data_IF_381422706459
#
_entry.id   IF_381422706459
#
_cell.length_a   1.000
_cell.length_b   1.000
_cell.length_c   1.000
_cell.angle_alpha   90.00
_cell.angle_beta   90.00
_cell.angle_gamma   90.00
#
_symmetry.space_group_name_H-M   'P 1'
#
loop_
_entity.id
_entity.type
_entity.pdbx_description
1 polymer ?
#
# COMPACT_ATOMS: atom_id res chain seq x y z
N UNK A 1 -9.88 -2.83 1.28
CA UNK A 1 -11.54 -3.97 1.53
C UNK A 1 -11.26 -3.84 2.77
N UNK A 2 -12.53 -3.70 3.37
CA UNK A 2 -13.13 -4.11 5.17
C UNK A 2 -12.81 -5.45 5.48
N UNK A 3 -11.80 -5.89 6.93
CA UNK A 3 -11.72 -7.61 6.90
C UNK A 3 -12.56 -8.12 6.95
N UNK A 4 -13.57 -7.61 7.65
CA UNK A 4 -14.77 -8.13 8.04
C UNK A 4 -16.02 -8.47 6.81
N UNK A 5 -15.95 -7.97 5.92
CA UNK A 5 -16.72 -8.11 4.59
C UNK A 5 -16.22 -9.87 4.41
N UNK A 6 -15.03 -9.60 3.64
CA UNK A 6 -13.61 -11.29 3.51
C UNK A 6 -14.21 -11.90 4.55
N UNK A 7 -14.11 -11.97 5.66
CA UNK A 7 -14.16 -12.97 6.54
C UNK A 7 -15.82 -13.29 6.83
N UNK A 8 -16.85 -12.30 6.00
CA UNK A 8 -18.46 -12.95 5.98
C UNK A 8 -18.50 -13.91 5.04
N UNK A 9 -18.10 -13.09 4.18
CA UNK A 9 -17.89 -13.86 2.67
C UNK A 9 -17.25 -15.21 2.94
N UNK A 10 -16.09 -15.62 3.60
CA UNK A 10 -15.08 -16.84 3.79
C UNK A 10 -16.15 -17.95 4.68
N UNK A 11 -16.62 -17.58 5.50
CA UNK A 11 -17.53 -17.90 6.71
C UNK A 11 -18.85 -18.79 5.79
N UNK A 12 -19.28 -17.99 5.14
CA UNK A 12 -20.72 -18.46 4.50
C UNK A 12 -20.35 -19.76 3.72
N UNK A 13 -19.29 -19.74 3.01
CA UNK A 13 -18.80 -20.85 2.17
C UNK A 13 -18.49 -21.93 3.04
N UNK A 14 -18.20 -22.05 3.92
CA UNK A 14 -17.02 -22.86 4.64
C UNK A 14 -18.34 -24.05 5.71
N UNK A 15 -18.55 -25.18 5.60
CA UNK A 15 -19.32 -25.76 6.51
C UNK A 15 -19.10 -26.09 7.63
N UNK A 16 -18.02 -25.60 8.50
CA UNK A 16 -17.84 -25.21 10.12
C UNK A 16 -17.01 -24.41 10.42
N UNK A 17 -17.56 -23.56 11.39
CA UNK A 17 -16.83 -22.19 11.77
C UNK A 17 -15.16 -22.70 11.83
N UNK A 18 -15.03 -21.23 11.20
CA UNK A 18 -13.15 -20.98 11.19
C UNK A 18 -12.75 -19.76 12.18
N UNK A 19 -11.64 -19.75 13.10
CA UNK A 19 -11.59 -19.14 13.63
C UNK A 19 -10.74 -17.64 12.66
N UNK A 20 -10.83 -16.44 13.40
CA UNK A 20 -10.97 -15.49 12.67
C UNK A 20 -9.19 -15.29 12.82
N UNK A 21 -8.07 -15.79 13.85
CA UNK A 21 -7.19 -15.32 13.37
C UNK A 21 -6.30 -16.65 12.24
N UNK A 22 -7.19 -17.20 12.30
CA UNK A 22 -6.65 -18.57 11.08
C UNK A 22 -6.81 -17.88 9.11
N UNK A 23 -7.94 -17.40 9.87
CA UNK A 23 -8.74 -16.27 8.42
C UNK A 23 -7.39 -15.53 8.25
N UNK A 24 -6.99 -14.62 8.83
CA UNK A 24 -5.91 -13.69 9.21
C UNK A 24 -4.93 -14.26 8.88
N UNK A 25 -4.54 -15.65 9.04
CA UNK A 25 -3.07 -15.98 8.82
C UNK A 25 -2.96 -16.58 7.48
N UNK A 26 -4.25 -16.92 6.83
CA UNK A 26 -3.82 -16.67 4.99
C UNK A 26 -4.72 -16.04 4.48
N UNK A 27 -5.19 -15.41 4.64
CA UNK A 27 -5.15 -13.79 3.92
C UNK A 27 -3.21 -13.01 3.56
N UNK A 28 -2.64 -13.44 5.23
CA UNK A 28 -1.50 -13.08 5.08
C UNK A 28 -0.44 -13.49 4.28
N UNK A 29 -0.40 -15.25 3.75
CA UNK A 29 -0.07 -15.95 3.29
C UNK A 29 -0.07 -15.66 1.69
N UNK A 30 -1.36 -15.13 1.31
CA UNK A 30 -1.68 -14.52 -0.44
C UNK A 30 -1.15 -13.12 -0.46
N UNK A 31 -1.39 -12.22 0.47
CA UNK A 31 -0.67 -10.68 0.13
C UNK A 31 0.96 -11.25 0.30
N UNK A 32 1.51 -12.41 1.17
CA UNK A 32 2.98 -12.79 0.79
C UNK A 32 3.38 -13.06 -0.69
N UNK A 33 2.42 -14.17 -0.65
CA UNK A 33 2.58 -14.44 -2.86
C UNK A 33 2.36 -13.52 -3.82
N UNK A 34 1.81 -12.29 -3.29
CA UNK A 34 1.41 -11.25 -4.21
C UNK A 34 2.70 -10.77 -4.11
N UNK A 35 3.52 -10.10 -2.99
CA UNK A 35 4.42 -9.65 -2.96
C UNK A 35 5.73 -9.85 -3.31
N UNK A 36 5.85 -11.23 -2.99
CA UNK A 36 6.98 -11.86 -3.30
C UNK A 36 6.98 -12.12 -5.14
N UNK A 37 5.78 -12.15 -5.38
CA UNK A 37 5.56 -12.70 -7.46
C UNK A 37 5.53 -11.57 -8.20
N UNK A 38 4.73 -10.67 -7.86
CA UNK A 38 4.72 -9.43 -8.68
C UNK A 38 5.27 -8.32 -8.04
N UNK A 39 6.04 -8.24 -6.97
CA UNK A 39 6.65 -7.23 -6.53
C UNK A 39 6.42 -5.80 -5.78
N UNK A 40 6.64 -4.86 -6.36
CA UNK A 40 6.11 -3.34 -5.97
C UNK A 40 5.02 -2.94 -6.59
N UNK A 41 4.18 -2.48 -6.13
CA UNK A 41 3.31 -1.64 -6.59
C UNK A 41 3.69 0.07 -6.78
N UNK A 42 3.06 0.55 -7.39
CA UNK A 42 2.55 2.24 -7.82
C UNK A 42 1.41 2.90 -6.71
N UNK A 43 1.86 3.40 -6.01
CA UNK A 43 0.68 4.24 -5.06
C UNK A 43 1.05 5.80 -4.94
N UNK A 44 0.38 6.38 -5.19
CA UNK A 44 0.13 7.55 -4.78
C UNK A 44 -0.28 7.85 -3.13
N UNK A 45 0.66 8.14 -2.41
CA UNK A 45 -0.15 8.26 -1.14
C UNK A 45 -0.07 9.86 -0.65
N UNK A 46 -1.97 10.49 -0.05
CA UNK A 46 -1.81 11.46 0.56
C UNK A 46 -1.25 11.83 1.68
N UNK A 47 -0.50 12.80 2.33
CA UNK A 47 -0.23 12.87 3.73
C UNK A 47 -0.91 14.28 3.71
N UNK A 48 -1.75 14.80 4.49
CA UNK A 48 -1.99 15.47 5.14
C UNK A 48 -1.15 16.19 6.86
N UNK A 49 -0.41 17.01 6.50
CA UNK A 49 0.24 17.43 7.85
C UNK A 49 -0.41 17.84 8.35
N UNK A 50 -1.16 17.59 9.87
CA UNK A 50 -0.84 18.14 11.05
C UNK A 50 -0.29 19.12 11.70
N UNK A 51 -0.79 20.11 13.15
CA UNK A 51 0.36 20.41 13.30
C UNK A 51 2.05 19.63 13.51
N UNK A 52 2.82 20.09 13.88
CA UNK A 52 4.18 19.73 13.33
C UNK A 52 4.14 18.85 14.47
N UNK A 53 4.96 17.56 15.08
CA UNK A 53 5.40 16.67 15.71
C UNK A 53 4.15 15.63 16.30
N UNK A 54 3.14 15.48 15.87
CA UNK A 54 1.61 15.13 15.63
C UNK A 54 1.23 13.43 14.49
N UNK A 55 1.29 12.29 15.17
CA UNK A 55 1.56 11.05 14.38
C UNK A 55 0.29 11.95 12.97
N UNK A 56 0.55 11.48 12.04
CA UNK A 56 -0.09 11.64 10.73
C UNK A 56 -1.86 11.25 10.71
N UNK A 57 -2.60 11.86 11.21
CA UNK A 57 -3.85 11.46 11.25
C UNK A 57 -5.26 11.13 10.19
N UNK A 58 -4.51 12.04 9.05
CA UNK A 58 -4.93 11.46 7.69
C UNK A 58 -3.90 11.17 6.83
N UNK A 59 -4.00 9.97 5.73
CA UNK A 59 -3.78 9.27 4.94
C UNK A 59 -4.45 8.58 4.39
N UNK A 60 -4.44 9.35 2.34
CA UNK A 60 -5.11 8.41 1.44
C UNK A 60 -4.36 7.16 0.82
N UNK A 61 -4.39 6.72 0.65
CA UNK A 61 -3.53 5.87 -0.36
C UNK A 61 -4.19 5.24 -1.62
N UNK A 62 -3.82 5.59 -2.93
CA UNK A 62 -4.39 5.55 -4.27
C UNK A 62 -3.22 4.28 -5.18
N UNK A 63 -4.00 3.72 -5.32
CA UNK A 63 -3.64 2.85 -6.26
C UNK A 63 -2.85 2.84 -7.50
N UNK A 64 -2.34 3.27 -7.92
CA UNK A 64 -2.33 3.93 -10.05
C UNK A 64 -2.56 2.94 -10.61
N UNK A 65 -2.32 1.75 -10.36
CA UNK A 65 -2.62 0.71 -11.39
C UNK A 65 -3.80 0.62 -11.61
N UNK A 66 -4.64 0.54 -10.44
CA UNK A 66 -5.98 0.13 -10.15
C UNK A 66 -6.99 1.23 -10.04
N UNK A 67 -6.67 2.43 -10.10
CA UNK A 67 -7.65 3.94 -9.93
C UNK A 67 -8.68 3.68 -8.39
N UNK A 68 -8.04 2.76 -7.57
CA UNK A 68 -8.67 2.52 -6.40
C UNK A 68 -7.97 3.54 -5.37
N UNK A 69 -8.93 4.09 -4.79
CA UNK A 69 -8.84 5.17 -3.54
C UNK A 69 -9.00 4.41 -1.95
N UNK A 70 -7.91 4.16 -1.14
CA UNK A 70 -8.30 3.91 0.38
C UNK A 70 -7.87 4.45 1.01
N UNK A 71 -8.91 5.28 2.25
CA UNK A 71 -9.33 6.27 2.75
C UNK A 71 -8.59 6.11 4.27
N UNK A 72 -7.53 5.95 4.93
CA UNK A 72 -7.21 5.56 6.08
C UNK A 72 -7.34 6.73 7.20
N UNK A 73 -8.55 6.61 7.33
CA UNK A 73 -9.13 7.22 9.15
C UNK A 73 -8.33 6.68 10.18
N UNK A 74 -8.74 7.61 10.93
CA UNK A 74 -7.82 7.52 12.39
C UNK A 74 -8.05 6.01 13.36
N UNK A 75 -8.69 5.00 12.61
CA UNK A 75 -8.61 3.59 13.07
C UNK A 75 -8.09 2.39 12.70
N UNK A 76 -7.58 3.01 11.41
CA UNK A 76 -6.14 1.54 10.75
C UNK A 76 -5.22 1.41 11.60
N UNK A 77 -5.15 0.93 12.27
CA UNK A 77 -3.42 0.57 12.22
C UNK A 77 -3.13 -0.35 11.72
N UNK A 78 -3.16 0.70 10.05
CA UNK A 78 -1.74 0.43 9.13
C UNK A 78 -0.29 0.91 10.06
N UNK A 79 0.22 0.10 9.66
CA UNK A 79 1.96 -0.08 10.02
C UNK A 79 2.30 1.22 9.49
N UNK A 80 1.76 1.83 9.09
CA UNK A 80 2.45 3.51 8.51
C UNK A 80 2.63 4.37 9.39
N UNK A 81 3.78 4.42 10.12
CA UNK A 81 4.31 5.23 10.67
C UNK A 81 4.97 6.54 10.16
N UNK A 82 4.34 7.12 9.61
CA UNK A 82 4.32 8.50 8.96
C UNK A 82 5.02 9.13 10.25
N UNK A 83 5.48 9.73 10.33
CA UNK A 83 6.08 10.78 11.10
C UNK A 83 6.46 12.17 10.19
N UNK A 84 6.08 13.31 10.72
CA UNK A 84 6.83 14.47 10.15
C UNK A 84 7.49 15.23 11.35
N UNK A 85 8.79 15.10 11.16
CA UNK A 85 9.83 15.45 12.71
C UNK A 85 10.08 17.07 12.02
N UNK A 86 9.61 18.27 12.92
CA UNK A 86 9.84 19.78 12.10
C UNK A 86 11.46 20.37 12.63
N UNK A 87 11.67 19.86 13.72
CA UNK A 87 13.42 19.86 14.25
C UNK A 87 14.32 19.37 13.32
N UNK A 88 13.69 18.98 12.44
CA UNK A 88 14.85 18.06 10.90
C UNK A 88 14.38 18.46 9.36
N UNK A 89 13.06 18.96 9.93
CA UNK A 89 12.09 18.43 8.43
C UNK A 89 11.83 17.51 7.15
N UNK A 90 11.85 16.50 8.19
CA UNK A 90 11.98 15.28 7.65
C UNK A 90 10.49 14.59 7.57
N UNK A 91 9.85 13.72 6.64
CA UNK A 91 9.25 12.48 6.72
C UNK A 91 9.75 11.33 6.55
N UNK A 92 8.78 10.18 7.90
CA UNK A 92 9.64 9.13 7.97
C UNK A 92 8.74 8.17 6.91
N UNK A 93 9.04 7.58 6.13
CA UNK A 93 8.23 6.60 5.88
C UNK A 93 8.03 5.54 6.28
N UNK A 94 6.78 4.81 6.20
CA UNK A 94 6.79 3.39 6.67
C UNK A 94 7.56 2.16 5.72
N UNK A 95 7.86 1.14 6.93
CA UNK A 95 8.43 -0.20 6.46
C UNK A 95 8.15 -0.88 4.84
N UNK A 96 6.91 -0.47 4.67
CA UNK A 96 6.24 -1.22 2.85
C UNK A 96 6.59 -0.34 2.19
N UNK A 97 7.44 0.82 2.16
CA UNK A 97 7.28 1.81 0.91
C UNK A 97 9.11 1.79 0.88
N UNK A 98 9.40 1.16 -0.47
CA UNK A 98 10.74 0.73 -1.23
C UNK A 98 11.33 1.64 -1.80
N UNK A 99 11.01 2.97 -2.71
CA UNK A 99 11.29 3.81 -3.42
C UNK A 99 10.11 4.92 -3.64
N UNK A 100 10.82 6.20 -3.36
CA UNK A 100 9.98 7.31 -3.83
C UNK A 100 10.31 7.73 -5.56
N UNK A 101 9.19 7.96 -5.99
CA UNK A 101 9.20 8.52 -7.34
C UNK A 101 9.13 9.78 -7.66
N UNK A 102 8.00 10.46 -6.62
CA UNK A 102 7.55 11.74 -7.28
C UNK A 102 7.44 12.41 -6.38
N UNK A 103 7.10 13.87 -5.15
CA UNK A 103 6.81 14.25 -4.34
C UNK A 103 6.36 15.31 -4.79
N UNK A 104 4.91 15.98 -4.34
CA UNK A 104 4.32 16.76 -4.59
C UNK A 104 4.19 17.63 -3.20
N UNK A 105 4.10 18.54 -2.98
CA UNK A 105 3.62 19.58 -2.23
C UNK A 105 2.35 21.10 -2.23
N UNK A 106 1.25 20.81 -1.53
CA UNK A 106 0.40 21.46 -2.33
C UNK A 106 -0.03 21.73 -3.68
N UNK A 107 0.19 20.47 -4.05
CA UNK A 107 -0.25 19.90 -5.77
C UNK A 107 0.72 20.43 -6.90
N UNK A 108 2.10 20.94 -6.09
CA UNK A 108 3.02 21.25 -7.02
C UNK A 108 4.68 20.45 -6.48
N UNK A 109 5.10 19.91 -8.10
CA UNK A 109 5.78 18.86 -7.99
C UNK A 109 7.28 19.59 -7.79
N UNK A 110 8.01 18.88 -6.52
CA UNK A 110 9.35 19.07 -6.06
C UNK A 110 9.80 17.85 -6.27
N UNK A 111 11.51 18.72 -7.01
CA UNK A 111 12.43 17.99 -7.43
C UNK A 111 13.37 17.27 -6.73
N UNK A 112 14.07 16.51 -6.86
CA UNK A 112 14.71 15.26 -6.58
C UNK A 112 16.21 16.09 -6.12
N UNK A 113 16.84 16.23 -5.58
CA UNK A 113 17.94 16.81 -5.35
C UNK A 113 19.24 16.16 -4.30
N UNK A 114 20.33 15.50 -4.34
CA UNK A 114 21.17 15.43 -2.99
C UNK A 114 21.18 16.01 -1.89
N UNK A 115 20.97 15.22 -0.74
CA UNK A 115 20.87 15.51 0.61
C UNK A 115 21.71 16.83 0.60
N UNK A 116 22.97 17.05 0.54
CA UNK A 116 23.85 17.96 0.70
C UNK A 116 23.12 19.25 0.39
N UNK A 117 22.21 19.52 -1.06
CA UNK A 117 22.10 20.86 -1.52
C UNK A 117 20.20 20.83 -0.96
N UNK A 118 19.79 20.01 -0.35
CA UNK A 118 18.88 20.21 0.68
C UNK A 118 18.93 21.06 1.64
N UNK A 119 19.76 20.24 2.73
CA UNK A 119 20.12 20.88 3.93
C UNK A 119 21.32 21.89 3.69
N UNK A 120 21.80 22.46 2.46
CA UNK A 120 21.94 23.65 2.18
C UNK A 120 21.17 24.79 1.94
N UNK A 121 20.15 24.81 1.28
CA UNK A 121 19.05 24.99 1.02
C UNK A 121 18.36 25.93 2.07
N UNK A 122 18.56 27.28 2.67
CA UNK A 122 17.79 27.90 3.73
C UNK A 122 16.30 28.56 2.85
N UNK A 123 16.17 27.96 1.95
CA UNK A 123 14.51 28.83 1.16
C UNK A 123 13.79 28.30 0.57
N UNK A 124 12.62 27.89 1.37
CA UNK A 124 11.74 26.85 0.57
C UNK A 124 11.17 27.61 -0.87
N UNK A 125 11.36 28.49 -1.28
CA UNK A 125 11.44 29.24 -2.63
C UNK A 125 11.91 27.98 -3.69
N UNK A 126 13.24 27.16 -3.14
CA UNK A 126 13.51 26.15 -4.14
C UNK A 126 12.94 24.79 -3.30
N UNK A 127 12.01 24.32 -4.38
CA UNK A 127 11.00 22.56 -4.64
C UNK A 127 12.09 21.98 -4.53
N UNK A 128 12.87 21.40 -3.52
CA UNK A 128 13.81 20.03 -3.17
C UNK A 128 13.59 19.30 -2.31
N UNK A 129 13.44 17.77 -2.83
CA UNK A 129 13.14 16.88 -1.36
C UNK A 129 14.66 16.10 -1.93
N UNK A 130 15.24 15.44 -0.42
CA UNK A 130 15.64 14.11 -0.58
C UNK A 130 15.44 13.09 0.14
N UNK A 131 15.88 11.93 -0.77
CA UNK A 131 15.51 10.43 -0.09
C UNK A 131 16.90 10.03 0.74
N UNK A 132 16.97 9.41 1.69
CA UNK A 132 18.03 8.89 2.31
C UNK A 132 17.38 7.57 3.58
N UNK A 133 17.69 6.68 2.88
CA UNK A 133 17.10 5.54 3.53
C UNK A 133 15.31 5.26 3.53
N UNK A 134 14.92 5.85 4.67
CA UNK A 134 13.43 5.51 4.94
C UNK A 134 12.79 6.72 5.30
N UNK A 135 13.83 7.68 4.69
CA UNK A 135 13.38 9.39 5.22
C UNK A 135 13.10 10.50 4.08
N UNK A 136 12.12 11.24 4.02
CA UNK A 136 12.16 12.36 2.75
C UNK A 136 12.98 14.07 3.08
N UNK A 137 13.80 14.09 2.85
CA UNK A 137 14.57 15.31 3.81
C UNK A 137 13.64 16.54 2.97
N UNK A 138 13.69 17.51 3.36
CA UNK A 138 12.89 18.81 2.93
C UNK A 138 13.47 20.73 3.18
N UNK A 139 13.98 21.18 2.73
CA UNK A 139 14.39 22.61 3.18
C UNK A 139 13.94 23.13 4.78
N UNK A 140 15.05 23.83 5.37
CA UNK A 140 14.15 23.88 7.16
C UNK A 140 13.17 24.58 7.18
N UNK A 141 12.70 25.53 6.36
CA UNK A 141 11.57 26.41 6.17
C UNK A 141 10.23 26.40 5.69
N UNK A 142 10.26 24.62 5.08
CA UNK A 142 9.09 23.86 5.17
C UNK A 142 8.07 24.59 5.65
N UNK A 143 6.76 25.55 5.81
CA UNK A 143 6.20 25.89 6.68
C UNK A 143 5.46 25.09 7.83
N UNK A 144 5.28 25.92 8.91
CA UNK A 144 4.47 25.69 9.95
C UNK A 144 2.95 25.16 9.51
N UNK A 145 2.25 25.75 8.32
CA UNK A 145 0.96 25.09 8.17
C UNK A 145 0.84 24.18 7.73
N UNK A 146 -0.36 23.73 7.88
CA UNK A 146 -1.12 22.41 7.53
C UNK A 146 -0.52 22.61 5.46
N UNK A 147 0.44 21.09 5.32
CA UNK A 147 0.59 21.50 3.53
C UNK A 147 -0.11 19.65 3.44
N UNK A 148 -0.69 19.85 2.64
CA UNK A 148 -0.87 18.47 1.40
C UNK A 148 0.40 18.17 0.85
N UNK A 149 1.06 16.62 1.52
CA UNK A 149 2.27 16.14 1.13
C UNK A 149 1.72 14.90 0.27
N UNK A 150 1.94 14.28 -1.35
CA UNK A 150 1.38 13.63 -2.50
C UNK A 150 2.62 13.10 -2.50
N UNK A 151 2.88 11.68 -2.85
CA UNK A 151 4.16 10.86 -2.40
C UNK A 151 3.66 9.78 -3.66
N UNK A 152 4.43 10.12 -4.58
CA UNK A 152 4.10 8.86 -5.71
C UNK A 152 5.67 7.87 -5.06
N UNK A 153 5.23 6.38 -4.93
CA UNK A 153 5.88 5.42 -4.42
C UNK A 153 5.79 4.20 -4.84
N UNK A 154 7.01 3.70 -4.93
CA UNK A 154 7.08 1.68 -4.76
C UNK A 154 6.72 1.24 -3.70
N UNK A 155 5.52 0.59 -3.49
CA UNK A 155 5.82 -0.39 -2.19
C UNK A 155 5.09 -1.72 -2.22
N UNK A 156 5.10 -2.71 -1.34
CA UNK A 156 4.49 -3.57 -0.88
C UNK A 156 3.25 -3.84 0.03
N UNK A 157 2.09 -4.32 -0.41
CA UNK A 157 1.40 -4.54 0.71
C UNK A 157 0.95 -5.35 2.06
N UNK A 158 0.64 -3.97 2.85
CA UNK A 158 0.96 -4.42 4.35
C UNK A 158 -0.10 -5.81 4.85
N UNK A 159 1.00 -6.46 5.51
CA UNK A 159 0.24 -7.83 6.07
C UNK A 159 -1.22 -7.06 6.91
N UNK A 160 -2.39 -8.03 6.84
CA UNK A 160 -3.38 -8.25 8.45
C UNK A 160 -2.41 -8.33 9.65
N UNK A 161 -2.96 -7.21 10.64
CA UNK A 161 -3.17 -6.79 11.93
C UNK A 161 -3.59 -8.61 12.38
N UNK A 162 -2.71 -9.55 13.35
CA UNK A 162 -3.62 -10.24 14.73
C UNK A 162 -4.20 -9.65 15.44
N UNK A 163 -4.43 -8.47 15.78
CA UNK A 163 -5.48 -7.65 16.71
C UNK A 163 -6.57 -7.47 15.81
N UNK A 164 -8.11 -8.08 16.55
CA UNK A 164 -9.27 -7.86 16.44
C UNK A 164 -9.77 -6.26 16.63
N UNK A 165 -9.80 -5.65 15.14
CA UNK A 165 -10.55 -4.42 14.96
C UNK A 165 -11.70 -4.68 14.24
N UNK A 166 -12.84 -4.15 14.67
CA UNK A 166 -13.62 -4.38 13.77
C UNK A 166 -13.69 -3.61 12.67
N UNK A 167 -12.67 -2.08 12.49
CA UNK A 167 -12.54 -1.19 11.13
C UNK A 167 -11.27 -1.36 10.56
N UNK A 168 -10.84 -2.96 11.00
CA UNK A 168 -9.38 -3.03 10.22
C UNK A 168 -9.94 -3.25 8.56
N UNK A 169 -9.05 -2.78 7.92
CA UNK A 169 -8.96 -2.91 6.07
C UNK A 169 -7.75 -3.90 6.06
N UNK A 170 -8.07 -4.54 5.21
CA UNK A 170 -6.72 -5.44 3.98
C UNK A 170 -6.18 -4.44 3.17
N UNK A 171 -4.81 -4.15 2.79
CA UNK A 171 -4.13 -3.10 2.50
C UNK A 171 -4.25 -3.97 0.75
N UNK A 172 -5.03 -4.04 0.20
CA UNK A 172 -5.61 -4.93 -1.01
C UNK A 172 -6.38 -4.12 -1.89
N UNK A 173 -6.14 -3.96 -3.24
CA UNK A 173 -7.53 -3.02 -3.62
C UNK A 173 -8.47 -4.09 -4.06
N UNK A 174 -9.78 -3.52 -3.84
CA UNK A 174 -11.02 -4.23 -3.86
C UNK A 174 -11.08 -5.12 -5.37
N UNK A 175 -10.52 -5.06 -6.15
CA UNK A 175 -10.56 -5.58 -7.63
C UNK A 175 -9.91 -6.83 -7.42
N UNK A 176 -9.13 -7.42 -6.30
CA UNK A 176 -8.59 -8.04 -5.93
C UNK A 176 -9.12 -9.03 -4.69
N UNK A 177 -10.59 -8.61 -4.61
CA UNK A 177 -11.53 -9.31 -3.12
C UNK A 177 -11.63 -10.74 -4.06
N UNK A 178 -11.88 -11.22 -4.69
CA UNK A 178 -11.91 -12.09 -5.22
C UNK A 178 -10.50 -13.49 -5.03
N UNK A 179 -9.87 -13.03 -5.52
CA UNK A 179 -8.32 -13.63 -5.27
C UNK A 179 -8.35 -13.55 -3.94
N UNK A 180 -8.15 -12.83 -2.84
CA UNK A 180 -8.03 -12.85 -1.64
C UNK A 180 -9.34 -14.00 -1.18
N UNK A 181 -10.84 -13.82 -1.45
CA UNK A 181 -11.22 -15.04 -1.15
C UNK A 181 -11.17 -16.43 -1.56
N UNK A 182 -10.78 -16.67 -2.91
CA UNK A 182 -10.58 -18.11 -3.21
C UNK A 182 -9.22 -18.20 -3.18
N UNK A 183 -8.61 -17.56 -2.46
CA UNK A 183 -7.26 -18.08 -2.23
C UNK A 183 -7.52 -18.54 -0.41
N UNK A 184 -8.11 -18.28 0.11
CA UNK A 184 -8.45 -18.50 1.61
C UNK A 184 -8.98 -19.48 1.50
N UNK A 185 -10.14 -19.59 0.67
CA UNK A 185 -11.10 -20.93 1.02
C UNK A 185 -10.19 -22.02 0.23
N UNK A 186 -9.59 -21.65 -0.75
CA UNK A 186 -8.74 -22.86 -1.34
C UNK A 186 -7.28 -23.59 -0.41
N UNK A 187 -6.82 -22.33 0.48
CA UNK A 187 -6.37 -22.96 1.68
C UNK A 187 -6.25 -23.63 2.22
N UNK A 188 -8.01 -23.07 3.39
CA UNK A 188 -7.82 -23.76 4.25
C UNK A 188 -9.12 -25.15 4.03
N UNK A 189 -9.52 -24.89 2.74
CA UNK A 189 -10.33 -26.28 2.59
C UNK A 189 -9.00 -27.43 1.97
N UNK A 190 -7.80 -27.42 1.77
CA UNK A 190 -6.63 -28.36 1.82
C UNK A 190 -6.29 -29.03 3.14
N UNK A 191 -6.81 -28.54 4.37
CA UNK A 191 -6.47 -28.61 5.50
C UNK A 191 -7.33 -29.97 5.98
N UNK A 192 -7.48 -30.91 6.63
CA UNK A 192 -8.36 -32.21 7.30
C UNK A 192 -9.43 -31.47 7.98
N UNK A 193 -9.42 -30.68 8.72
CA UNK A 193 -10.46 -30.20 9.22
C UNK A 193 -11.85 -29.40 8.93
N UNK A 194 -11.04 -28.92 7.64
CA UNK A 194 -12.42 -27.81 6.89
C UNK A 194 -12.23 -28.78 5.24
N UNK A 195 -12.15 -30.25 5.10
CA UNK A 195 -11.94 -30.60 3.74
C UNK A 195 -12.85 -30.27 3.08
N UNK A 196 -13.03 -30.15 1.86
CA UNK A 196 -14.04 -29.88 0.81
C UNK A 196 -13.62 -29.98 -0.45
N UNK A 197 -13.90 -31.43 -0.96
CA UNK A 197 -13.23 -31.40 -2.13
C UNK A 197 -13.89 -30.63 -3.63
N UNK A 198 -14.94 -29.85 -3.56
CA UNK A 198 -15.86 -29.40 -4.00
C UNK A 198 -15.22 -27.59 -4.18
N UNK A 199 -15.47 -27.41 -2.88
CA UNK A 199 -15.09 -25.91 -2.56
C UNK A 199 -13.45 -25.74 -2.66
N UNK A 200 -13.10 -26.49 -2.61
CA UNK A 200 -11.47 -26.78 -2.82
C UNK A 200 -10.88 -26.57 -4.38
N UNK A 201 -11.76 -27.27 -5.28
CA UNK A 201 -11.44 -27.32 -6.74
C UNK A 201 -11.82 -26.20 -7.43
N UNK A 202 -12.98 -25.83 -7.10
CA UNK A 202 -13.50 -24.65 -7.51
C UNK A 202 -12.17 -23.37 -7.09
N UNK A 203 -12.63 -23.43 -5.78
CA UNK A 203 -11.51 -22.09 -5.30
C UNK A 203 -9.88 -21.75 -6.43
N UNK A 204 -9.28 -23.44 -6.04
CA UNK A 204 -8.09 -23.57 -6.67
C UNK A 204 -8.17 -22.82 -8.23
N UNK A 205 -8.82 -23.39 -8.88
CA UNK A 205 -9.07 -22.81 -10.51
C UNK A 205 -9.13 -21.30 -10.13
N UNK A 206 -10.28 -20.85 -9.36
CA UNK A 206 -10.35 -19.17 -9.85
C UNK A 206 -9.19 -18.62 -9.09
N UNK A 207 -8.63 -19.35 -8.16
CA UNK A 207 -7.64 -18.56 -7.30
C UNK A 207 -6.41 -18.55 -8.39
N UNK A 208 -5.85 -19.21 -8.75
CA UNK A 208 -4.62 -19.28 -9.64
C UNK A 208 -5.43 -18.71 -10.77
N UNK A 209 -6.74 -18.70 -11.77
CA UNK A 209 -7.04 -17.56 -12.70
C UNK A 209 -6.30 -16.71 -12.02
N UNK A 210 -7.15 -15.64 -11.42
CA UNK A 210 -7.07 -14.51 -10.70
C UNK A 210 -5.91 -13.78 -10.72
N UNK A 211 -4.88 -14.97 -10.17
CA UNK A 211 -3.60 -14.94 -9.78
C UNK A 211 -2.12 -14.26 -11.20
N UNK A 212 -2.73 -15.39 -11.80
CA UNK A 212 -2.27 -15.16 -13.27
C UNK A 212 -2.87 -13.65 -14.21
N UNK A 213 -4.03 -13.24 -13.88
CA UNK A 213 -4.39 -12.15 -14.62
C UNK A 213 -4.24 -10.90 -13.49
N UNK A 214 -3.78 -11.42 -12.70
CA UNK A 214 -3.21 -9.91 -11.67
C UNK A 214 -1.76 -9.47 -12.57
N UNK A 215 -0.92 -10.62 -12.70
CA UNK A 215 0.68 -11.14 -12.72
C UNK A 215 0.27 -10.13 -14.52
N UNK A 216 -0.44 -11.17 -15.37
CA UNK A 216 -0.27 -10.16 -16.58
C UNK A 216 -0.98 -8.88 -16.69
N UNK A 217 -1.45 -8.10 -16.07
CA UNK A 217 -1.95 -6.22 -16.07
C UNK A 217 -0.66 -5.90 -15.47
N UNK A 218 -0.09 -6.24 -14.47
CA UNK A 218 1.42 -5.63 -13.99
C UNK A 218 2.00 -5.74 -14.55
N UNK A 219 2.45 -7.04 -15.60
CA UNK A 219 3.88 -7.08 -16.68
C UNK A 219 3.44 -5.96 -17.42
N UNK A 220 1.76 -5.81 -17.86
CA UNK A 220 1.04 -5.21 -18.79
C UNK A 220 1.76 -3.39 -19.26
N UNK A 221 1.86 -2.99 -17.49
CA UNK A 221 1.76 -1.66 -17.38
C UNK A 221 3.35 -1.38 -17.24
N UNK A 222 4.07 -2.26 -16.95
CA UNK A 222 5.46 -1.75 -16.55
C UNK A 222 6.11 -2.07 -18.19
N UNK A 223 5.85 -2.79 -18.96
CA UNK A 223 5.96 -2.84 -20.41
C UNK A 223 5.47 -1.33 -21.06
N UNK A 224 4.21 -0.89 -20.75
CA UNK A 224 3.66 0.51 -21.61
C UNK A 224 4.61 1.78 -20.41
N UNK A 225 5.28 1.53 -19.80
CA UNK A 225 5.75 2.93 -19.02
C UNK A 225 7.08 2.85 -19.76
N UNK A 226 7.83 1.92 -19.87
CA UNK A 226 9.13 1.70 -20.53
C UNK A 226 9.31 2.17 -22.15
N UNK A 227 7.83 1.97 -22.84
CA UNK A 227 8.06 2.14 -24.08
C UNK A 227 7.58 3.64 -23.76
N UNK A 228 7.29 4.62 -23.40
CA UNK A 228 6.67 6.07 -23.37
C UNK A 228 8.10 6.84 -22.85
N UNK A 229 9.32 6.55 -22.06
CA UNK A 229 10.71 7.21 -22.07
C UNK A 229 11.53 7.09 -23.44
N UNK A 230 11.28 6.77 -24.77
CA UNK A 230 12.11 7.20 -25.81
C UNK A 230 11.73 8.12 -26.91
N UNK A 231 10.54 9.32 -26.24
CA UNK A 231 9.92 9.85 -27.27
C UNK A 231 10.36 11.58 -26.63
N UNK A 232 10.89 11.52 -25.90
CA UNK A 232 12.00 12.56 -25.91
C UNK A 232 12.94 13.03 -26.47
N UNK A 233 13.31 12.92 -27.88
CA UNK A 233 14.88 13.90 -28.28
C UNK A 233 14.46 13.89 -29.36
N UNK A 234 14.54 15.21 -29.71
CA UNK A 234 14.16 16.50 -30.77
C UNK A 234 13.58 17.61 -30.37
#
# INVERSE_FOLDING_TARGET
MKFFDIYEDITVELPVPVPINLIKLEINKIIRRVNDEIGLHKDLIEVSTGSKNTPIENLSITNIESDSTVNIEKYGRFKFSWYWNTTENRLRLSDDVYEVLDVYIDDEEWKQVDFETVKSSDNSSEKYWSQIGRNIWFPLDLADETTSIKISCKRQYSFVDQVIDENQIIDVPENYRQLIISGVLYNLTARPKYKDENIFAVNKQTFESEFQSLKFSYYNLESSYEGRDITYKY
#
